data_IF_996986926177
#
_entry.id   IF_996986926177
#
_cell.length_a   1.000
_cell.length_b   1.000
_cell.length_c   1.000
_cell.angle_alpha   90.00
_cell.angle_beta   90.00
_cell.angle_gamma   90.00
#
_symmetry.space_group_name_H-M   'P 1'
#
loop_
_entity.id
_entity.type
_entity.pdbx_description
1 polymer ?
#
# COMPACT_ATOMS: atom_id res chain seq x y z
N UNK A 1 0.53 1.67 15.20
CA UNK A 1 1.81 1.34 14.64
C UNK A 1 2.11 -0.36 14.43
N UNK A 2 3.04 -0.11 13.16
CA UNK A 2 3.87 -1.42 13.21
C UNK A 2 5.17 -1.54 13.31
N UNK A 3 5.34 -2.97 14.71
CA UNK A 3 7.12 -2.80 14.41
C UNK A 3 7.18 -4.06 13.83
N UNK A 4 9.13 -4.19 13.54
CA UNK A 4 9.13 -5.16 12.37
C UNK A 4 10.71 -5.63 13.51
N UNK A 5 10.64 -6.80 13.48
CA UNK A 5 11.80 -7.60 13.47
C UNK A 5 13.16 -6.55 12.89
N UNK A 6 14.30 -7.54 13.55
CA UNK A 6 15.65 -7.02 12.62
C UNK A 6 15.94 -7.85 11.29
N UNK A 7 14.82 -8.67 11.30
CA UNK A 7 14.73 -9.94 10.12
C UNK A 7 13.95 -8.78 9.01
N UNK A 8 13.28 -8.02 9.49
CA UNK A 8 12.19 -7.01 8.30
C UNK A 8 10.88 -8.23 8.35
N UNK A 9 10.72 -8.69 9.24
CA UNK A 9 8.97 -9.05 9.53
C UNK A 9 8.66 -8.53 10.85
N UNK A 10 7.34 -8.94 10.83
CA UNK A 10 6.19 -8.39 11.65
C UNK A 10 6.65 -9.12 12.59
N UNK A 11 6.64 -8.26 14.15
CA UNK A 11 6.78 -9.36 15.41
C UNK A 11 5.96 -10.52 15.69
N UNK A 12 6.38 -11.37 16.35
CA UNK A 12 5.67 -12.45 17.33
C UNK A 12 4.50 -11.88 18.04
N UNK A 13 3.00 -12.69 17.39
CA UNK A 13 2.00 -12.09 18.66
C UNK A 13 2.20 -12.16 20.08
N UNK A 14 3.15 -13.05 20.40
CA UNK A 14 3.30 -13.15 21.90
C UNK A 14 4.14 -11.74 22.53
N UNK A 15 5.36 -11.04 21.59
CA UNK A 15 5.94 -9.45 21.74
C UNK A 15 4.73 -8.55 21.37
N UNK A 16 4.22 -8.41 20.68
CA UNK A 16 3.09 -7.85 20.26
C UNK A 16 2.03 -7.52 21.20
N UNK A 17 1.50 -8.78 22.03
CA UNK A 17 0.80 -9.03 23.60
C UNK A 17 1.58 -8.24 24.35
N UNK A 18 2.71 -8.98 25.09
CA UNK A 18 4.28 -7.86 25.83
C UNK A 18 3.63 -6.66 25.56
N UNK A 19 4.08 -5.77 24.62
CA UNK A 19 4.03 -4.38 24.24
C UNK A 19 2.62 -3.92 24.30
N UNK A 20 1.57 -4.01 24.49
CA UNK A 20 0.44 -4.04 24.30
C UNK A 20 0.37 -3.41 26.38
N UNK A 21 0.16 -4.76 26.53
CA UNK A 21 0.19 -5.02 28.39
C UNK A 21 1.38 -3.99 28.96
N UNK A 22 2.51 -3.40 28.67
CA UNK A 22 3.78 -2.39 28.81
C UNK A 22 2.77 -1.25 28.67
N UNK A 23 2.25 -0.73 27.25
CA UNK A 23 1.22 0.37 27.03
C UNK A 23 0.31 0.66 28.21
N UNK A 24 -0.76 -0.45 28.42
CA UNK A 24 -1.59 -0.73 29.47
C UNK A 24 -1.21 -0.12 30.80
N UNK A 25 -0.08 -0.37 31.36
CA UNK A 25 0.84 -0.34 32.35
C UNK A 25 1.15 1.21 32.64
N UNK A 26 1.73 1.70 31.60
CA UNK A 26 2.15 3.01 31.58
C UNK A 26 0.96 4.49 31.59
N UNK A 27 -0.13 3.75 31.12
CA UNK A 27 -1.63 4.64 30.88
C UNK A 27 -2.19 4.50 32.22
N UNK A 28 -1.99 3.26 32.39
CA UNK A 28 -2.70 3.13 34.02
C UNK A 28 -1.69 3.89 35.47
N UNK A 29 -0.52 4.50 35.24
CA UNK A 29 0.29 5.05 35.56
C UNK A 29 1.68 4.76 36.23
N UNK A 30 2.01 3.62 35.82
CA UNK A 30 3.09 2.72 36.07
C UNK A 30 4.23 3.58 35.14
N UNK A 31 4.72 4.53 36.25
CA UNK A 31 6.03 5.45 35.64
C UNK A 31 7.29 4.66 35.84
N UNK A 32 7.14 3.26 36.20
CA UNK A 32 8.84 2.14 36.27
C UNK A 32 9.43 2.30 34.75
N UNK A 33 8.62 2.03 33.95
CA UNK A 33 8.59 1.67 32.41
C UNK A 33 9.40 3.40 31.83
N UNK A 34 9.29 4.69 32.77
CA UNK A 34 9.26 5.56 32.03
C UNK A 34 10.46 6.40 32.23
N UNK A 35 11.48 6.34 31.12
CA UNK A 35 12.94 6.98 31.10
C UNK A 35 12.78 8.19 31.63
N UNK A 36 13.56 8.86 32.17
CA UNK A 36 13.75 10.14 32.99
C UNK A 36 15.42 10.30 32.88
N UNK A 37 15.67 11.83 33.16
CA UNK A 37 17.17 12.42 33.59
C UNK A 37 17.81 12.31 31.89
N UNK A 38 19.10 11.21 31.88
CA UNK A 38 19.75 10.85 30.95
C UNK A 38 19.35 10.41 29.91
N UNK A 39 18.20 9.52 30.09
CA UNK A 39 17.81 8.25 29.35
C UNK A 39 16.82 8.82 28.78
N UNK A 40 16.25 9.70 28.92
CA UNK A 40 15.63 10.59 27.99
C UNK A 40 16.01 10.51 26.10
N UNK A 41 15.42 9.77 25.57
CA UNK A 41 15.29 9.68 24.22
C UNK A 41 15.21 11.05 23.81
N UNK A 42 16.05 11.05 22.34
CA UNK A 42 16.10 12.43 21.44
C UNK A 42 15.23 12.03 20.24
N UNK A 43 15.17 12.92 19.67
CA UNK A 43 14.18 12.65 18.15
C UNK A 43 14.85 13.35 17.12
N UNK A 44 14.94 12.86 15.77
CA UNK A 44 15.36 13.30 15.00
C UNK A 44 15.05 13.34 14.09
N UNK A 45 15.28 13.95 12.80
CA UNK A 45 13.98 14.44 11.63
C UNK A 45 14.77 13.84 10.55
N UNK A 46 14.58 12.41 10.20
CA UNK A 46 15.32 11.87 8.76
C UNK A 46 14.84 12.19 7.53
N UNK A 47 14.29 13.27 6.84
CA UNK A 47 13.72 13.38 5.71
C UNK A 47 14.40 12.71 4.67
N UNK A 48 16.40 12.80 4.67
CA UNK A 48 16.83 11.60 3.70
C UNK A 48 16.14 10.14 3.29
N UNK A 49 15.71 9.53 4.46
CA UNK A 49 14.84 8.46 4.73
C UNK A 49 13.60 8.31 3.71
N UNK A 50 12.84 9.24 3.31
CA UNK A 50 12.12 9.08 2.54
C UNK A 50 12.04 8.99 0.86
N UNK A 51 13.47 9.81 0.96
CA UNK A 51 14.17 9.80 -0.95
C UNK A 51 14.32 8.56 -0.92
N UNK A 52 15.23 7.81 0.14
CA UNK A 52 16.39 6.51 0.01
C UNK A 52 15.03 5.32 -0.22
N UNK A 53 13.60 5.27 0.22
CA UNK A 53 12.20 4.71 0.22
C UNK A 53 12.03 5.02 -1.40
N UNK A 54 11.80 5.89 -1.57
CA UNK A 54 11.35 6.43 -3.16
C UNK A 54 12.28 5.33 -4.08
N UNK A 55 13.57 6.34 -4.07
CA UNK A 55 14.82 5.44 -4.76
C UNK A 55 14.89 3.90 -5.05
N UNK A 56 13.84 2.94 -3.80
CA UNK A 56 14.52 1.52 -3.75
C UNK A 56 12.98 1.38 -4.44
N UNK A 57 11.76 2.01 -4.05
CA UNK A 57 10.69 1.84 -4.65
C UNK A 57 10.69 2.07 -6.58
N UNK A 58 11.44 3.02 -6.76
CA UNK A 58 11.44 3.32 -8.59
C UNK A 58 12.39 2.24 -9.05
N UNK A 59 13.45 1.33 -8.08
CA UNK A 59 14.28 0.65 -8.54
C UNK A 59 13.49 -0.75 -8.46
N UNK A 60 12.62 -1.23 -7.80
CA UNK A 60 11.79 -2.12 -8.00
C UNK A 60 10.91 -2.10 -9.44
N UNK A 61 10.69 -1.03 -10.05
CA UNK A 61 9.75 -1.36 -11.49
C UNK A 61 10.82 -1.09 -12.44
N UNK A 62 10.78 -2.10 -13.33
CA UNK A 62 10.94 -2.78 -14.29
C UNK A 62 10.90 -1.40 -15.56
N UNK A 63 10.32 -1.14 -15.46
CA UNK A 63 9.37 -0.14 -17.19
C UNK A 63 9.31 1.09 -16.21
N UNK A 64 9.67 2.44 -17.20
CA UNK A 64 8.95 3.28 -17.03
C UNK A 64 7.49 3.98 -17.80
N UNK A 65 7.24 4.58 -17.08
CA UNK A 65 5.85 4.96 -17.07
C UNK A 65 5.47 6.51 -17.94
N UNK A 66 6.61 6.65 -18.86
CA UNK A 66 6.40 8.18 -19.73
C UNK A 66 5.42 8.21 -20.43
N UNK A 67 4.97 9.30 -20.39
CA UNK A 67 3.34 10.14 -20.26
C UNK A 67 2.13 9.65 -20.16
N UNK A 68 2.60 8.70 -19.44
CA UNK A 68 0.94 8.47 -18.46
C UNK A 68 0.37 9.04 -17.76
N UNK A 69 -1.27 9.38 -17.49
CA UNK A 69 -1.38 10.27 -16.96
C UNK A 69 -2.16 9.43 -16.33
N UNK A 70 -2.21 10.04 -14.93
CA UNK A 70 -2.35 9.13 -13.36
C UNK A 70 -2.99 9.85 -12.71
N UNK A 71 -4.08 10.19 -11.90
CA UNK A 71 -4.54 10.66 -10.78
C UNK A 71 -4.59 9.84 -9.41
N UNK A 72 -3.85 10.84 -8.86
CA UNK A 72 -3.40 9.92 -7.36
C UNK A 72 -3.92 10.46 -6.32
N UNK A 73 -4.54 9.75 -5.68
CA UNK A 73 -5.58 9.81 -4.41
C UNK A 73 -4.96 8.96 -3.07
N UNK A 74 -4.15 10.05 -2.38
CA UNK A 74 -3.44 9.63 -1.09
C UNK A 74 -3.79 9.71 -0.03
N UNK A 75 -5.55 10.05 -0.02
CA UNK A 75 -6.20 9.96 0.85
C UNK A 75 -5.88 10.84 2.32
N UNK A 76 -4.85 11.77 2.29
CA UNK A 76 -4.27 12.90 3.05
C UNK A 76 -3.67 11.90 4.61
N UNK A 77 -3.27 10.61 3.98
CA UNK A 77 -2.70 9.63 4.44
C UNK A 77 -0.76 9.27 4.25
N UNK A 78 -0.24 8.70 4.60
CA UNK A 78 1.19 8.20 4.85
C UNK A 78 1.60 8.07 3.17
N UNK A 79 1.05 7.89 2.11
CA UNK A 79 1.58 8.32 0.92
C UNK A 79 1.94 9.41 0.45
N UNK A 80 0.95 10.59 0.92
CA UNK A 80 1.23 11.77 0.17
C UNK A 80 2.56 12.16 -0.28
N UNK A 81 3.96 12.12 0.34
CA UNK A 81 5.02 12.51 0.12
C UNK A 81 5.58 11.51 -0.97
N UNK A 82 5.72 10.42 -0.47
CA UNK A 82 6.46 9.04 -1.20
C UNK A 82 5.92 9.11 -2.43
N UNK A 83 4.97 8.66 -2.99
CA UNK A 83 3.81 7.71 -3.93
C UNK A 83 3.86 8.81 -5.30
N UNK A 84 3.49 10.21 -4.75
CA UNK A 84 3.85 11.40 -6.23
C UNK A 84 4.95 11.47 -6.53
N UNK A 85 6.45 11.34 -5.71
CA UNK A 85 7.84 11.28 -6.16
C UNK A 85 7.68 10.04 -6.83
N UNK A 86 7.87 9.22 -6.52
CA UNK A 86 7.50 7.76 -7.21
C UNK A 86 7.24 7.39 -8.76
N UNK A 87 6.18 7.91 -8.76
CA UNK A 87 5.27 8.07 -9.88
C UNK A 87 5.83 9.21 -11.05
N UNK A 88 6.26 10.57 -10.75
CA UNK A 88 7.02 11.56 -11.24
C UNK A 88 8.48 10.89 -11.64
N UNK A 89 9.22 10.43 -11.04
CA UNK A 89 10.30 9.50 -11.33
C UNK A 89 10.32 8.59 -12.18
N UNK A 90 9.35 7.74 -12.51
CA UNK A 90 9.37 6.99 -12.97
C UNK A 90 8.35 7.44 -14.59
N UNK A 91 8.50 9.06 -14.96
CA UNK A 91 7.77 9.71 -15.80
C UNK A 91 6.48 10.06 -15.71
N UNK A 92 5.46 9.29 -15.00
CA UNK A 92 4.10 10.15 -15.15
C UNK A 92 3.86 11.51 -15.39
N UNK A 93 2.57 11.47 -15.96
CA UNK A 93 2.01 13.18 -16.11
C UNK A 93 1.30 13.06 -14.78
N UNK A 94 1.17 13.27 -13.54
CA UNK A 94 0.58 13.13 -12.67
C UNK A 94 -0.52 14.61 -12.15
N UNK A 95 -1.70 14.14 -11.81
CA UNK A 95 -2.42 15.15 -10.91
C UNK A 95 -2.59 13.89 -9.49
N UNK A 96 -2.55 14.94 -8.38
CA UNK A 96 -2.51 14.76 -7.12
C UNK A 96 -3.46 15.27 -6.27
N UNK A 97 -4.30 14.34 -6.00
CA UNK A 97 -5.92 14.36 -5.05
C UNK A 97 -5.32 14.06 -3.72
N UNK A 98 -6.01 14.99 -2.76
CA UNK A 98 -5.75 14.80 -1.19
C UNK A 98 -4.91 14.15 -0.10
N UNK A 99 -3.78 15.66 -0.95
CA UNK A 99 -2.50 15.14 -0.40
C UNK A 99 -1.80 16.05 0.61
N UNK A 100 -2.29 16.81 1.27
CA UNK A 100 -2.39 17.69 2.13
C UNK A 100 -3.27 17.27 3.68
N UNK A 101 -2.10 16.42 4.17
CA UNK A 101 -2.60 16.02 5.41
C UNK A 101 -2.82 17.09 7.12
N UNK A 102 -3.76 16.99 7.81
CA UNK A 102 -3.49 18.25 8.64
C UNK A 102 -3.60 17.39 10.36
N UNK A 103 -3.74 16.29 10.25
CA UNK A 103 -3.88 15.39 11.59
C UNK A 103 -5.13 15.09 11.66
N UNK A 104 -6.19 15.85 10.71
CA UNK A 104 -7.43 15.32 11.23
C UNK A 104 -8.24 15.15 9.77
N UNK A 105 -7.88 14.68 8.86
CA UNK A 105 -8.85 14.54 7.73
C UNK A 105 -7.95 13.36 6.64
N UNK A 106 -7.15 12.68 7.40
CA UNK A 106 -7.01 11.12 6.87
C UNK A 106 -8.47 10.45 6.47
N UNK A 107 -8.08 9.88 5.18
CA UNK A 107 -9.61 9.00 4.55
C UNK A 107 -10.86 9.94 4.55
N UNK A 108 -10.78 11.48 5.11
CA UNK A 108 -11.94 11.71 4.64
C UNK A 108 -12.37 12.52 3.35
N UNK A 109 -13.75 11.43 3.43
CA UNK A 109 -14.43 11.21 2.27
C UNK A 109 -13.25 10.79 0.67
N UNK A 110 -12.59 10.36 0.78
CA UNK A 110 -11.37 10.18 0.11
C UNK A 110 -10.63 8.88 0.19
N UNK A 111 -10.07 8.48 -0.98
CA UNK A 111 -9.19 7.37 -0.62
C UNK A 111 -9.60 5.98 -1.22
N UNK A 112 -9.28 4.86 -1.06
CA UNK A 112 -9.77 3.89 -1.57
C UNK A 112 -11.17 3.49 -1.26
N UNK A 113 -11.69 3.77 0.25
CA UNK A 113 -12.66 3.45 0.64
C UNK A 113 -14.13 4.44 -0.23
N UNK A 114 -13.51 5.47 -0.52
CA UNK A 114 -14.62 6.69 -1.00
C UNK A 114 -14.00 6.95 -2.62
N UNK A 115 -14.03 6.65 -3.65
CA UNK A 115 -13.41 6.61 -4.63
C UNK A 115 -14.52 7.80 -5.55
N UNK A 116 -15.43 8.66 -5.02
CA UNK A 116 -16.10 9.41 -6.11
C UNK A 116 -14.95 10.34 -6.79
N UNK A 117 -14.42 11.11 -5.74
CA UNK A 117 -13.38 12.08 -6.07
C UNK A 117 -12.80 12.02 -7.55
N UNK A 118 -11.77 10.96 -7.09
CA UNK A 118 -11.38 10.35 -8.01
C UNK A 118 -11.56 9.66 -9.80
N UNK A 119 -12.73 9.46 -9.12
CA UNK A 119 -13.72 8.88 -10.68
C UNK A 119 -13.54 10.06 -11.23
N UNK A 120 -14.14 11.41 -10.57
CA UNK A 120 -14.64 12.31 -11.36
C UNK A 120 -13.50 12.93 -11.92
N UNK A 121 -11.83 13.02 -11.18
CA UNK A 121 -10.98 13.54 -11.62
C UNK A 121 -10.34 13.09 -12.48
N UNK A 122 -10.51 11.56 -12.54
CA UNK A 122 -10.38 10.58 -13.93
C UNK A 122 -10.75 11.08 -15.19
N UNK A 123 -12.28 11.45 -15.04
CA UNK A 123 -13.00 11.50 -16.00
C UNK A 123 -13.11 13.10 -17.13
N UNK A 124 -12.51 14.06 -15.49
CA UNK A 124 -12.43 15.29 -16.10
C UNK A 124 -11.27 15.43 -16.97
N UNK A 125 -10.21 14.91 -16.55
CA UNK A 125 -8.37 15.20 -17.15
C UNK A 125 -8.45 14.16 -18.08
N UNK A 126 -9.19 13.18 -18.25
CA UNK A 126 -8.97 11.80 -19.54
C UNK A 126 -7.81 11.22 -18.93
N UNK A 127 -7.97 11.09 -18.03
CA UNK A 127 -5.79 10.56 -17.63
C UNK A 127 -6.73 8.70 -17.94
N UNK A 128 -5.43 8.04 -17.83
CA UNK A 128 -5.49 7.35 -18.32
C UNK A 128 -5.85 5.78 -16.97
N UNK A 129 -5.17 5.99 -16.03
CA UNK A 129 -5.81 5.53 -14.78
C UNK A 129 -5.98 6.48 -13.41
N UNK A 130 -6.76 6.12 -12.70
CA UNK A 130 -6.44 6.38 -11.03
C UNK A 130 -6.01 5.77 -10.52
N UNK A 131 -5.39 6.15 -9.14
CA UNK A 131 -4.71 4.96 -7.98
C UNK A 131 -5.57 5.74 -6.98
N UNK A 132 -5.53 5.17 -6.44
CA UNK A 132 -6.16 5.42 -4.90
C UNK A 132 -5.74 4.58 -3.56
N UNK A 133 -4.85 5.21 -2.50
CA UNK A 133 -4.52 4.65 -1.08
C UNK A 133 -5.33 4.78 -0.53
N UNK A 134 -5.15 3.80 0.80
CA UNK A 134 -5.52 4.39 1.85
C UNK A 134 -5.04 4.88 3.33
N UNK A 135 -5.66 5.62 4.14
CA UNK A 135 -4.49 6.32 5.09
C UNK A 135 -3.49 5.93 6.05
N UNK A 136 -3.08 4.77 5.72
CA UNK A 136 -1.81 3.41 6.16
C UNK A 136 -0.88 3.14 4.46
N UNK A 137 -1.83 3.40 3.61
CA UNK A 137 -0.71 3.00 2.43
C UNK A 137 -0.97 1.72 2.27
N UNK A 138 -1.28 0.68 2.63
CA UNK A 138 -1.43 -0.65 2.32
C UNK A 138 -2.21 -1.60 1.71
N UNK A 139 -3.46 -0.80 1.41
CA UNK A 139 -4.18 -1.16 0.16
C UNK A 139 -4.25 -0.06 -1.18
N UNK A 140 -3.98 -0.65 -2.01
CA UNK A 140 -4.43 0.00 -3.07
C UNK A 140 -5.56 -0.28 -4.14
N UNK A 141 -6.94 0.96 -4.68
CA UNK A 141 -7.56 0.15 -5.82
C UNK A 141 -7.10 1.50 -6.69
N UNK A 142 -7.73 0.61 -8.13
CA UNK A 142 -7.53 1.58 -9.42
C UNK A 142 -8.81 1.96 -9.88
N UNK A 143 -8.75 3.16 -11.13
CA UNK A 143 -10.39 3.30 -11.83
C UNK A 143 -9.46 3.31 -12.87
N UNK A 144 -10.09 2.32 -13.92
CA UNK A 144 -9.65 2.77 -15.54
C UNK A 144 -9.78 3.82 -16.13
N UNK A 145 -9.25 4.33 -17.30
CA UNK A 145 -9.85 6.05 -18.01
C UNK A 145 -11.47 5.76 -18.54
N UNK A 146 -11.94 4.78 -18.38
CA UNK A 146 -13.71 5.31 -18.31
C UNK A 146 -13.95 5.41 -16.67
N UNK A 147 -13.67 5.72 -15.42
CA UNK A 147 -13.64 5.53 -13.68
C UNK A 147 -14.27 4.28 -13.64
N UNK A 148 -14.04 3.22 -14.68
CA UNK A 148 -14.53 1.71 -13.68
C UNK A 148 -13.88 1.14 -12.98
N UNK A 149 -14.15 0.27 -11.61
CA UNK A 149 -13.18 -0.03 -10.47
C UNK A 149 -12.59 -1.46 -11.09
N UNK A 150 -11.20 -0.84 -10.90
CA UNK A 150 -10.16 -2.46 -11.12
C UNK A 150 -9.76 -2.59 -9.44
N UNK A 151 -10.33 -3.73 -8.87
CA UNK A 151 -10.21 -4.20 -7.41
C UNK A 151 -8.84 -4.97 -7.29
N UNK A 152 -8.08 -5.24 -6.23
CA UNK A 152 -7.26 -6.37 -5.75
C UNK A 152 -7.36 -7.08 -6.70
N UNK A 153 -8.68 -7.88 -6.79
CA UNK A 153 -8.42 -9.92 -7.56
C UNK A 153 -7.76 -9.01 -9.42
N UNK A 154 -8.51 -8.33 -9.88
CA UNK A 154 -8.20 -7.69 -11.31
C UNK A 154 -6.66 -7.08 -11.11
N UNK A 155 -6.11 -6.92 -10.43
CA UNK A 155 -4.17 -5.94 -9.94
C UNK A 155 -3.53 -7.64 -10.04
N UNK A 156 -4.32 -8.18 -9.00
CA UNK A 156 -3.56 -9.87 -9.16
C UNK A 156 -3.01 -10.57 -10.29
N UNK A 157 -4.68 -10.84 -11.06
CA UNK A 157 -4.84 -11.22 -12.44
C UNK A 157 -3.54 -10.62 -13.27
N UNK A 158 -3.95 -9.30 -13.66
CA UNK A 158 -3.22 -8.44 -14.27
C UNK A 158 -1.59 -8.61 -14.18
N UNK A 159 -1.04 -8.70 -12.67
CA UNK A 159 0.64 -8.93 -12.53
C UNK A 159 0.58 -10.57 -12.62
N UNK A 160 -0.31 -11.31 -12.48
CA UNK A 160 0.01 -12.31 -12.58
C UNK A 160 0.05 -13.31 -14.29
N UNK A 161 -0.75 -12.56 -14.78
CA UNK A 161 -0.54 -13.02 -16.14
C UNK A 161 0.35 -12.17 -16.64
N UNK A 162 0.53 -11.12 -15.98
CA UNK A 162 2.32 -11.03 -17.11
C UNK A 162 3.33 -11.58 -16.35
N UNK A 163 3.68 -11.83 -15.51
CA UNK A 163 4.55 -13.00 -14.39
C UNK A 163 4.45 -14.42 -15.29
N UNK A 164 3.32 -14.62 -15.48
CA UNK A 164 2.86 -16.36 -16.43
C UNK A 164 3.59 -15.85 -17.86
N UNK A 165 2.77 -15.16 -18.83
CA UNK A 165 3.76 -14.85 -20.24
C UNK A 165 5.39 -14.60 -20.02
N UNK A 166 6.00 -14.23 -18.80
CA UNK A 166 7.67 -13.81 -19.10
C UNK A 166 8.52 -15.01 -18.13
N UNK A 167 7.10 -16.08 -17.90
CA UNK A 167 7.85 -17.60 -17.10
C UNK A 167 8.56 -16.81 -15.35
N UNK A 168 8.21 -15.84 -15.21
CA UNK A 168 8.70 -15.50 -14.00
C UNK A 168 7.90 -16.02 -12.61
N UNK A 169 6.49 -16.51 -12.80
CA UNK A 169 5.87 -17.07 -11.56
C UNK A 169 6.32 -18.35 -11.28
N UNK A 170 7.09 -18.24 -9.79
CA UNK A 170 7.02 -19.81 -9.55
C UNK A 170 5.99 -20.98 -9.29
N UNK A 171 6.49 -21.72 -9.74
CA UNK A 171 5.34 -22.75 -9.97
C UNK A 171 3.99 -22.51 -10.46
N UNK A 172 3.82 -21.46 -11.39
CA UNK A 172 2.79 -20.92 -11.98
C UNK A 172 1.46 -20.51 -10.71
N UNK A 173 2.12 -20.18 -9.70
CA UNK A 173 1.34 -20.03 -8.41
C UNK A 173 0.94 -18.94 -8.02
N UNK A 174 -0.27 -18.07 -7.83
CA UNK A 174 -0.77 -17.40 -6.92
C UNK A 174 -0.68 -17.85 -6.05
N UNK A 175 -0.59 -16.98 -4.46
CA UNK A 175 -1.50 -16.98 -3.64
C UNK A 175 -2.29 -16.02 -3.26
N UNK A 176 -3.49 -16.48 -3.11
CA UNK A 176 -4.64 -15.64 -2.44
C UNK A 176 -5.21 -16.21 -1.23
N UNK A 177 -6.17 -14.99 -0.91
CA UNK A 177 -6.92 -15.06 0.36
C UNK A 177 -7.88 -16.09 0.23
N UNK A 178 -9.28 -16.74 1.49
CA UNK A 178 -10.50 -16.80 1.10
C UNK A 178 -11.65 -15.65 0.49
N UNK A 179 -11.28 -14.38 0.92
CA UNK A 179 -11.83 -13.14 -0.03
C UNK A 179 -11.85 -12.87 -1.23
N UNK A 180 -10.83 -13.75 -2.33
CA UNK A 180 -10.96 -13.65 -3.61
C UNK A 180 -11.54 -14.14 -4.44
N UNK A 181 -12.65 -13.57 -5.05
CA UNK A 181 -14.12 -13.93 -5.95
C UNK A 181 -13.85 -15.09 -6.81
N UNK A 182 -14.69 -15.81 -7.31
CA UNK A 182 -14.60 -16.77 -7.91
C UNK A 182 -14.17 -16.48 -9.13
N UNK A 183 -14.16 -15.52 -10.10
CA UNK A 183 -14.13 -14.61 -11.25
C UNK A 183 -11.92 -14.63 -11.20
N UNK A 184 -11.60 -14.27 -10.12
CA UNK A 184 -10.36 -14.45 -9.99
C UNK A 184 -9.42 -15.88 -10.20
N UNK A 185 -10.22 -16.96 -9.47
CA UNK A 185 -9.57 -17.97 -9.76
C UNK A 185 -10.21 -19.14 -11.04
N UNK A 186 -11.01 -18.58 -11.60
CA UNK A 186 -11.03 -19.06 -13.45
C UNK A 186 -9.85 -18.20 -14.13
N UNK A 187 -9.80 -16.51 -13.40
CA UNK A 187 -8.99 -15.63 -14.57
C UNK A 187 -7.64 -16.71 -14.65
N UNK A 188 -7.27 -16.90 -13.46
CA UNK A 188 -5.67 -17.32 -13.36
C UNK A 188 -5.87 -18.74 -13.82
N UNK A 189 -6.68 -20.03 -13.80
CA UNK A 189 -6.87 -21.20 -14.57
C UNK A 189 -6.98 -20.69 -16.18
N UNK A 190 -7.25 -19.72 -15.98
CA UNK A 190 -7.57 -19.57 -17.86
C UNK A 190 -5.95 -19.62 -18.40
N UNK A 191 -5.64 -18.73 -17.38
CA UNK A 191 -3.68 -17.84 -17.93
C UNK A 191 -2.88 -19.57 -17.74
N UNK A 192 -3.47 -20.90 -17.18
CA UNK A 192 -2.79 -21.48 -17.27
C UNK A 192 -1.86 -21.55 -15.91
N UNK A 193 -2.54 -20.71 -14.62
CA UNK A 193 -2.01 -20.54 -13.86
C UNK A 193 -2.74 -21.70 -12.52
N UNK A 194 -2.20 -21.55 -11.15
CA UNK A 194 -3.05 -22.13 -9.98
C UNK A 194 -2.81 -21.40 -9.07
N UNK A 195 -3.76 -21.18 -8.07
CA UNK A 195 -4.24 -20.48 -6.72
C UNK A 195 -3.98 -21.35 -6.20
N UNK A 196 -3.11 -20.81 -4.56
CA UNK A 196 -3.26 -21.18 -3.20
C UNK A 196 -3.65 -20.54 -2.91
N UNK A 197 -4.79 -21.03 -1.65
CA UNK A 197 -5.91 -20.54 -0.72
C UNK A 197 -5.30 -20.26 0.60
N UNK A 198 -5.29 -19.36 1.28
CA UNK A 198 -4.59 -19.10 2.64
C UNK A 198 -6.07 -18.24 3.92
N UNK A 199 -6.10 -18.46 4.83
CA UNK A 199 -6.45 -17.05 5.65
C UNK A 199 -6.27 -15.74 5.59
N UNK A 200 -7.12 -15.00 5.55
CA UNK A 200 -6.78 -13.81 5.65
C UNK A 200 -5.48 -13.34 6.96
N UNK A 201 -4.58 -12.61 6.28
CA UNK A 201 -3.27 -12.11 7.41
C UNK A 201 -2.44 -12.39 6.48
N UNK A 202 -1.34 -11.10 5.85
CA UNK A 202 0.10 -10.80 5.71
C UNK A 202 1.10 -11.99 5.81
N UNK A 203 1.15 -12.98 7.01
CA UNK A 203 1.27 -13.88 7.93
C UNK A 203 1.43 -15.31 7.33
N UNK A 204 0.01 -15.22 6.86
CA UNK A 204 -0.31 -16.61 6.06
C UNK A 204 0.00 -16.70 4.23
N UNK A 205 -0.24 -15.23 3.60
CA UNK A 205 0.30 -15.31 2.77
C UNK A 205 1.75 -15.30 2.11
N UNK A 206 2.50 -15.04 3.24
CA UNK A 206 4.22 -14.96 2.88
C UNK A 206 5.17 -16.69 3.28
#
# INVERSE_FOLDING_TARGET
IKFFGGDGYKLPDAVEDELEALVRRIEAGDDAARPTGRHVGTVERRHDLVNQYVDYVVGTCPQRIEGMKIVLDCANGAAYEAMPKVLRALGAELKVIHALPNGVNINDNCGSTHLDSLRRTVLETGADIGIAHDGDADRCLCLDETGALIDGDHILVACAGEMLRAGRLPHKTVVSTVMANIGFHKAIEALGGHVEVTQVGDRYVL
#
